data_IF_979663188030
#
_entry.id   IF_979663188030
#
_cell.length_a   1.000
_cell.length_b   1.000
_cell.length_c   1.000
_cell.angle_alpha   90.00
_cell.angle_beta   90.00
_cell.angle_gamma   90.00
#
_symmetry.space_group_name_H-M   'P 1'
#
loop_
_entity.id
_entity.type
_entity.pdbx_description
1 polymer ?
#
# COMPACT_ATOMS: atom_id res chain seq x y z
N UNK A 1 11.85 76.27 -33.36
CA UNK A 1 12.33 75.11 -32.93
C UNK A 1 11.72 74.29 -31.76
N UNK A 2 12.00 74.99 -30.70
CA UNK A 2 11.65 74.47 -29.58
C UNK A 2 10.22 73.53 -29.27
N UNK A 3 9.07 74.10 -30.11
CA UNK A 3 7.71 73.40 -30.08
C UNK A 3 8.18 72.15 -31.09
N UNK A 4 8.86 71.58 -32.22
CA UNK A 4 8.94 71.01 -32.53
C UNK A 4 9.64 69.53 -32.17
N UNK A 5 11.14 70.21 -31.26
CA UNK A 5 11.70 69.05 -30.55
C UNK A 5 11.06 68.73 -29.89
N UNK A 6 9.81 69.40 -28.77
CA UNK A 6 9.03 68.60 -27.99
C UNK A 6 7.88 67.81 -28.74
N UNK A 7 7.36 67.38 -29.46
CA UNK A 7 6.17 66.99 -30.45
C UNK A 7 6.73 65.95 -30.35
N UNK A 8 8.11 65.88 -31.07
CA UNK A 8 9.12 64.40 -31.35
C UNK A 8 8.97 63.86 -30.42
N UNK A 9 9.75 64.42 -29.11
CA UNK A 9 10.05 63.94 -27.89
C UNK A 9 8.81 62.56 -26.89
N UNK A 10 7.49 64.06 -27.22
CA UNK A 10 6.49 63.66 -26.47
C UNK A 10 5.52 62.19 -27.58
N UNK A 11 6.10 61.97 -29.38
CA UNK A 11 5.93 61.09 -29.90
C UNK A 11 6.71 59.62 -29.66
N UNK A 12 8.04 59.71 -29.31
CA UNK A 12 8.89 58.92 -29.15
C UNK A 12 8.25 58.53 -27.57
N UNK A 13 8.11 59.11 -26.39
CA UNK A 13 7.55 58.40 -25.21
C UNK A 13 6.20 57.86 -25.55
N UNK A 14 4.98 58.73 -26.30
CA UNK A 14 4.32 57.59 -26.54
C UNK A 14 4.23 56.27 -26.91
N UNK A 15 5.20 56.27 -28.10
CA UNK A 15 5.49 55.07 -28.81
C UNK A 15 6.46 54.36 -28.09
N UNK A 16 7.41 54.68 -27.29
CA UNK A 16 7.71 53.85 -26.61
C UNK A 16 6.91 53.13 -24.90
N UNK A 17 6.09 53.88 -24.41
CA UNK A 17 4.60 53.60 -23.91
C UNK A 17 4.33 52.24 -24.54
N UNK A 18 3.32 52.71 -25.69
CA UNK A 18 2.96 51.70 -26.72
C UNK A 18 3.44 50.70 -26.43
N UNK A 19 4.75 50.44 -26.98
CA UNK A 19 5.96 48.94 -26.57
C UNK A 19 5.92 48.22 -25.82
N UNK A 20 5.61 49.26 -24.29
CA UNK A 20 6.46 49.02 -23.13
C UNK A 20 4.95 47.85 -22.58
N UNK A 21 3.51 48.33 -23.10
CA UNK A 21 2.28 48.14 -22.52
C UNK A 21 2.32 46.90 -23.49
N UNK A 22 2.11 46.67 -24.87
CA UNK A 22 2.40 45.76 -25.50
C UNK A 22 3.44 44.45 -25.59
N UNK A 23 4.62 45.02 -25.29
CA UNK A 23 5.29 43.87 -24.45
C UNK A 23 5.04 43.41 -23.29
N UNK A 24 4.42 44.56 -22.50
CA UNK A 24 4.55 43.91 -20.87
C UNK A 24 2.77 42.92 -21.27
N UNK A 25 1.96 42.88 -21.97
CA UNK A 25 0.56 42.63 -22.13
C UNK A 25 0.61 40.93 -22.79
N UNK A 26 1.61 40.81 -23.59
CA UNK A 26 2.14 39.99 -24.51
C UNK A 26 2.60 38.67 -23.20
N UNK A 27 4.01 39.44 -22.28
CA UNK A 27 4.65 38.56 -21.46
C UNK A 27 3.16 38.26 -20.24
N UNK A 28 2.59 39.00 -20.20
CA UNK A 28 1.13 38.73 -18.89
C UNK A 28 0.57 37.20 -19.44
N UNK A 29 0.20 37.20 -21.43
CA UNK A 29 -0.60 36.41 -21.36
C UNK A 29 -0.04 35.43 -21.70
N UNK A 30 1.27 35.22 -22.17
CA UNK A 30 1.83 34.01 -21.93
C UNK A 30 2.59 32.99 -20.99
N UNK A 31 2.70 33.88 -19.94
CA UNK A 31 3.24 33.13 -18.67
C UNK A 31 2.36 33.23 -18.02
N UNK A 32 1.21 34.01 -17.36
CA UNK A 32 -0.06 34.38 -16.03
C UNK A 32 -1.33 34.10 -16.91
N UNK A 33 -1.39 34.51 -18.03
CA UNK A 33 -2.77 33.75 -18.56
C UNK A 33 -3.41 32.40 -18.30
N UNK A 34 -4.22 31.79 -18.07
CA UNK A 34 -4.46 30.49 -18.13
C UNK A 34 -4.00 29.87 -19.49
N UNK A 35 -3.47 28.97 -19.28
CA UNK A 35 -3.22 28.05 -20.84
C UNK A 35 -3.38 26.99 -20.47
N UNK A 36 -3.58 26.11 -19.49
CA UNK A 36 -3.36 24.70 -19.23
C UNK A 36 -4.72 24.10 -19.23
N UNK A 37 -5.66 23.57 -19.80
CA UNK A 37 -7.14 23.45 -20.08
C UNK A 37 -7.62 21.43 -19.50
N UNK A 38 -6.99 20.87 -18.73
CA UNK A 38 -7.43 19.78 -18.87
C UNK A 38 -8.82 19.89 -17.91
N UNK A 39 -9.63 18.66 -18.52
CA UNK A 39 -11.05 18.64 -17.80
C UNK A 39 -11.50 18.35 -16.34
N UNK A 40 -9.66 17.39 -16.19
CA UNK A 40 -9.51 17.38 -14.52
C UNK A 40 -8.41 17.59 -14.11
N UNK A 41 -8.19 17.87 -12.93
CA UNK A 41 -6.24 17.81 -12.34
C UNK A 41 -5.75 16.33 -12.99
N UNK A 42 -4.73 16.45 -13.74
CA UNK A 42 -4.09 15.58 -14.75
C UNK A 42 -2.27 16.04 -13.42
N UNK A 43 -1.93 14.23 -13.94
CA UNK A 43 -0.68 13.95 -13.27
C UNK A 43 0.54 13.49 -13.98
N UNK A 44 0.99 14.58 -14.21
CA UNK A 44 2.28 13.95 -14.48
C UNK A 44 3.46 12.99 -14.04
N UNK A 45 4.22 12.37 -14.38
CA UNK A 45 5.34 11.47 -13.79
C UNK A 45 6.53 11.65 -14.56
N UNK A 46 7.65 11.91 -13.95
CA UNK A 46 8.87 12.62 -14.39
C UNK A 46 9.61 11.51 -13.56
N UNK A 47 10.48 10.60 -14.25
CA UNK A 47 11.19 9.53 -13.78
C UNK A 47 12.60 9.38 -14.34
N UNK A 48 13.47 8.82 -13.38
CA UNK A 48 14.94 8.84 -13.77
C UNK A 48 15.42 8.89 -14.97
N UNK A 49 14.78 8.96 -16.04
CA UNK A 49 15.05 8.28 -17.55
C UNK A 49 14.34 9.43 -18.04
N UNK A 50 13.46 10.69 -17.35
CA UNK A 50 13.13 11.52 -18.74
C UNK A 50 14.18 12.55 -18.53
N UNK A 51 13.75 13.34 -19.66
CA UNK A 51 14.54 14.85 -20.42
C UNK A 51 13.87 15.49 -20.46
N UNK A 52 14.47 16.94 -20.44
CA UNK A 52 13.24 17.97 -21.12
C UNK A 52 12.43 17.80 -21.59
N UNK A 53 12.65 16.88 -23.04
CA UNK A 53 11.70 16.86 -24.07
C UNK A 53 10.59 15.88 -24.65
N UNK A 54 10.90 14.77 -23.00
CA UNK A 54 9.99 13.93 -22.80
C UNK A 54 8.97 14.48 -21.76
N UNK A 55 9.40 15.27 -21.04
CA UNK A 55 8.30 15.90 -20.28
C UNK A 55 7.59 17.04 -21.03
N UNK A 56 8.16 17.87 -22.05
CA UNK A 56 7.63 18.76 -22.75
C UNK A 56 6.32 17.62 -23.40
N UNK A 57 6.92 16.65 -24.05
CA UNK A 57 5.84 15.87 -24.64
C UNK A 57 4.49 15.71 -23.88
N UNK A 58 4.73 15.06 -22.57
CA UNK A 58 3.91 14.90 -21.67
C UNK A 58 3.34 15.46 -21.15
N UNK A 59 3.65 16.99 -20.89
CA UNK A 59 3.08 17.80 -20.69
C UNK A 59 1.76 18.47 -21.71
N UNK A 60 2.64 18.86 -22.95
CA UNK A 60 1.50 18.89 -24.13
C UNK A 60 0.47 17.80 -24.30
N UNK A 61 0.71 16.35 -23.71
CA UNK A 61 -0.20 15.58 -24.30
C UNK A 61 -1.00 15.62 -23.05
N UNK A 62 -1.20 15.45 -22.35
CA UNK A 62 -1.90 15.14 -20.75
C UNK A 62 -2.36 17.47 -20.41
N UNK A 63 -1.79 17.62 -20.76
CA UNK A 63 -2.32 19.17 -19.70
C UNK A 63 -2.99 19.93 -20.73
N UNK A 64 -3.43 19.34 -22.19
CA UNK A 64 -4.34 20.04 -22.35
C UNK A 64 -4.15 21.59 -22.88
N UNK A 65 -2.20 22.00 -23.35
CA UNK A 65 -2.18 23.59 -23.51
C UNK A 65 -2.16 23.94 -24.65
N UNK A 66 -2.96 25.40 -24.62
CA UNK A 66 -3.11 26.47 -25.80
C UNK A 66 -1.76 26.53 -26.70
N UNK A 67 -1.02 27.54 -25.68
CA UNK A 67 0.39 27.92 -26.11
C UNK A 67 0.95 27.61 -24.94
N UNK A 68 2.38 26.84 -25.71
CA UNK A 68 3.42 26.35 -24.96
C UNK A 68 4.53 27.33 -24.96
N UNK A 69 4.62 28.12 -25.51
CA UNK A 69 5.43 29.11 -25.99
C UNK A 69 6.20 29.28 -24.86
N UNK A 70 5.43 29.59 -24.55
CA UNK A 70 6.08 30.81 -22.39
C UNK A 70 6.42 29.74 -21.94
N UNK A 71 6.35 28.58 -21.32
CA UNK A 71 6.99 27.46 -21.08
C UNK A 71 7.90 27.24 -21.88
N UNK A 72 8.65 27.25 -22.70
CA UNK A 72 9.57 26.87 -23.60
C UNK A 72 10.74 28.18 -23.07
N UNK A 73 10.35 29.27 -23.23
CA UNK A 73 10.86 30.60 -23.08
C UNK A 73 11.60 30.31 -21.35
N UNK A 74 10.73 30.08 -20.47
CA UNK A 74 11.26 30.17 -19.11
C UNK A 74 12.24 28.97 -19.37
N UNK A 75 11.69 27.41 -19.83
CA UNK A 75 12.86 26.58 -19.88
C UNK A 75 14.09 26.76 -20.22
N UNK A 76 14.56 27.62 -21.25
CA UNK A 76 15.67 27.68 -22.30
C UNK A 76 16.29 28.97 -20.96
N UNK A 77 15.15 29.77 -20.46
CA UNK A 77 15.86 30.92 -19.78
C UNK A 77 16.73 30.98 -17.83
N UNK A 78 15.69 29.68 -17.98
CA UNK A 78 16.35 28.79 -16.16
C UNK A 78 17.08 27.60 -16.73
N UNK A 79 17.76 27.02 -17.34
CA UNK A 79 17.97 25.69 -17.70
C UNK A 79 17.25 24.58 -17.71
N UNK A 80 16.21 24.21 -17.45
CA UNK A 80 15.46 23.14 -16.97
C UNK A 80 15.81 22.01 -17.43
N UNK A 81 16.60 21.79 -18.30
CA UNK A 81 17.69 20.78 -18.51
C UNK A 81 18.28 19.93 -16.99
N UNK A 82 19.16 21.21 -16.79
CA UNK A 82 20.11 21.27 -15.45
C UNK A 82 19.26 21.28 -13.73
N UNK A 83 17.78 21.05 -14.39
CA UNK A 83 16.81 21.60 -13.25
C UNK A 83 15.60 20.24 -13.10
N UNK A 84 15.82 18.82 -13.28
CA UNK A 84 14.69 17.89 -14.00
C UNK A 84 14.81 17.32 -12.44
N UNK A 85 13.82 17.58 -11.73
CA UNK A 85 13.46 16.83 -10.43
C UNK A 85 12.66 15.42 -11.10
N UNK A 86 12.72 14.05 -10.33
CA UNK A 86 11.83 13.08 -10.38
C UNK A 86 10.37 13.68 -9.61
N UNK A 87 9.26 12.74 -9.52
CA UNK A 87 8.09 12.79 -8.80
C UNK A 87 6.91 12.80 -9.70
N UNK A 88 5.99 13.52 -8.76
CA UNK A 88 4.71 13.23 -9.45
C UNK A 88 3.95 14.91 -9.18
N UNK A 89 3.82 15.65 -10.76
CA UNK A 89 3.27 17.07 -10.92
C UNK A 89 1.78 17.07 -11.46
N UNK A 90 1.30 17.76 -10.69
CA UNK A 90 -0.30 18.12 -10.75
C UNK A 90 -0.04 19.31 -11.94
N UNK A 91 -0.62 19.39 -12.94
CA UNK A 91 -1.68 20.17 -13.81
C UNK A 91 -3.40 20.07 -13.92
N UNK A 92 -3.57 21.62 -13.25
CA UNK A 92 -4.91 21.70 -13.01
C UNK A 92 -5.36 22.23 -14.28
N UNK A 93 -6.90 22.34 -14.14
CA UNK A 93 -7.71 22.97 -14.76
C UNK A 93 -7.68 24.89 -15.05
N UNK A 94 -7.22 25.89 -15.70
CA UNK A 94 -7.07 26.95 -15.54
C UNK A 94 -5.80 27.18 -14.98
N UNK A 95 -4.87 26.65 -15.28
CA UNK A 95 -3.14 26.94 -14.45
C UNK A 95 -2.59 27.50 -15.70
N UNK A 96 -1.99 28.61 -15.08
CA UNK A 96 -0.58 29.09 -16.15
C UNK A 96 0.58 28.48 -15.80
N UNK A 97 1.40 28.89 -17.12
CA UNK A 97 2.92 28.74 -17.48
C UNK A 97 3.33 28.98 -16.26
N UNK A 98 3.63 29.64 -15.69
CA UNK A 98 4.37 30.31 -14.26
C UNK A 98 4.57 29.03 -13.00
N UNK A 99 2.69 28.99 -13.16
CA UNK A 99 2.94 28.10 -12.07
C UNK A 99 3.08 26.33 -12.67
N UNK A 100 2.80 25.94 -13.43
CA UNK A 100 3.20 24.44 -13.79
C UNK A 100 4.78 24.64 -13.97
N UNK A 101 5.64 25.49 -14.80
CA UNK A 101 6.74 25.50 -14.84
C UNK A 101 7.48 25.43 -13.25
N UNK A 102 7.08 26.75 -12.54
CA UNK A 102 7.29 26.01 -10.62
C UNK A 102 7.16 24.81 -10.13
N UNK A 103 6.21 24.28 -10.55
CA UNK A 103 6.13 22.74 -9.92
C UNK A 103 7.15 21.86 -10.49
N UNK A 104 7.57 21.64 -11.75
CA UNK A 104 8.70 21.04 -12.04
C UNK A 104 9.93 21.40 -11.98
N UNK A 105 10.01 22.68 -12.28
CA UNK A 105 11.66 23.39 -12.01
C UNK A 105 12.05 23.26 -10.67
N UNK A 106 11.07 23.37 -9.66
CA UNK A 106 11.27 23.31 -7.91
C UNK A 106 11.14 22.05 -7.56
N UNK A 107 10.83 21.15 -8.13
CA UNK A 107 10.30 20.03 -7.43
C UNK A 107 9.20 20.04 -6.45
N UNK A 108 8.39 20.56 -7.02
CA UNK A 108 6.55 20.87 -5.89
C UNK A 108 5.48 19.91 -6.32
N UNK A 109 6.13 18.50 -6.15
CA UNK A 109 5.95 17.64 -6.52
C UNK A 109 3.88 17.46 -5.63
N UNK A 110 3.08 16.77 -5.76
CA UNK A 110 1.82 16.31 -4.76
C UNK A 110 2.05 14.99 -4.46
N UNK A 111 1.57 14.31 -2.69
CA UNK A 111 1.95 13.15 -2.27
C UNK A 111 0.54 12.07 -3.22
N UNK A 112 0.95 11.18 -3.34
CA UNK A 112 0.14 10.22 -3.80
C UNK A 112 -0.28 8.90 -2.85
N UNK A 113 -1.48 8.66 -2.75
CA UNK A 113 -1.77 7.46 -1.67
C UNK A 113 -1.33 5.70 -2.41
N UNK A 114 0.02 5.12 -1.62
CA UNK A 114 0.67 4.08 -1.89
C UNK A 114 -1.17 3.24 -0.68
N UNK A 115 -0.83 1.88 -1.22
CA UNK A 115 -1.87 1.13 -0.76
C UNK A 115 -0.65 -0.08 -0.48
N UNK A 116 -1.06 -0.28 0.96
CA UNK A 116 0.09 -1.71 1.14
C UNK A 116 -1.12 -2.93 1.79
N UNK A 117 -1.17 -3.41 0.81
CA UNK A 117 -2.55 -4.85 1.09
C UNK A 117 -1.71 -6.07 1.80
N UNK A 118 -3.20 -6.82 2.51
CA UNK A 118 -2.65 -7.67 3.13
C UNK A 118 -2.32 -8.92 2.14
N UNK A 119 -1.44 -9.25 1.75
CA UNK A 119 -0.60 -10.16 1.04
C UNK A 119 0.32 -11.34 1.39
N UNK A 120 0.21 -12.66 1.00
CA UNK A 120 0.65 -13.87 1.41
C UNK A 120 2.39 -13.83 1.52
N UNK A 121 3.23 -12.98 0.29
CA UNK A 121 4.00 -13.07 0.41
C UNK A 121 4.81 -12.02 0.01
N UNK A 122 6.82 -11.87 0.45
CA UNK A 122 7.21 -10.84 0.48
C UNK A 122 7.46 -10.09 -1.11
N UNK A 123 7.01 -11.23 -1.83
CA UNK A 123 7.64 -11.13 -3.20
C UNK A 123 5.92 -10.29 -4.13
N UNK A 124 5.29 -10.91 -3.60
CA UNK A 124 3.51 -9.88 -3.87
C UNK A 124 3.42 -8.71 -3.01
N UNK A 125 4.28 -8.34 -2.30
CA UNK A 125 4.35 -7.22 -1.74
C UNK A 125 5.23 -6.53 -2.40
N UNK A 126 6.28 -7.00 -2.73
CA UNK A 126 7.50 -6.20 -3.84
C UNK A 126 6.66 -5.83 -4.91
N UNK A 127 6.21 -6.89 -5.92
CA UNK A 127 5.22 -6.22 -6.72
C UNK A 127 4.10 -5.22 -7.02
N UNK A 128 3.21 -5.31 -5.97
CA UNK A 128 2.61 -4.22 -5.35
C UNK A 128 3.12 -2.52 -5.37
N UNK A 129 3.84 -2.86 -4.92
CA UNK A 129 5.06 -1.64 -4.33
C UNK A 129 5.50 -0.83 -5.48
N UNK A 130 6.22 -1.54 -6.14
CA UNK A 130 6.71 -1.36 -7.71
C UNK A 130 5.68 -1.21 -8.81
N UNK A 131 4.50 -1.26 -8.50
CA UNK A 131 3.79 -0.73 -9.29
C UNK A 131 2.60 0.42 -9.01
N UNK A 132 3.00 0.96 -7.62
CA UNK A 132 2.58 2.08 -7.60
C UNK A 132 3.88 3.19 -7.29
N UNK A 133 4.71 2.88 -6.97
CA UNK A 133 5.70 3.76 -6.98
C UNK A 133 6.85 3.75 -7.95
N UNK A 134 7.45 4.56 -7.97
CA UNK A 134 8.75 5.08 -9.06
C UNK A 134 10.03 4.15 -8.88
N UNK A 135 9.72 3.52 -7.79
CA UNK A 135 10.75 2.19 -7.43
C UNK A 135 10.92 0.68 -8.21
N UNK A 136 11.46 0.35 -8.58
CA UNK A 136 11.55 -0.92 -8.63
C UNK A 136 11.06 -2.41 -7.72
N UNK A 137 10.45 -3.40 -8.65
CA UNK A 137 10.04 -4.17 -7.41
C UNK A 137 10.92 -5.13 -7.39
N UNK A 138 12.22 -5.04 -7.90
CA UNK A 138 13.29 -5.58 -7.96
C UNK A 138 14.27 -5.08 -6.60
N UNK A 139 13.91 -3.52 -7.39
CA UNK A 139 15.43 -2.68 -5.66
C UNK A 139 14.65 -3.09 -4.36
N UNK A 140 13.17 -3.07 -4.39
CA UNK A 140 12.47 -3.14 -3.30
C UNK A 140 12.76 -4.79 -3.02
N UNK A 141 12.14 -5.88 -3.45
CA UNK A 141 12.58 -7.57 -3.24
C UNK A 141 13.84 -7.61 -3.05
N UNK A 142 15.34 -6.59 -3.44
CA UNK A 142 16.43 -6.90 -3.36
C UNK A 142 16.69 -6.76 -1.43
N UNK A 143 16.14 -5.67 -0.95
CA UNK A 143 16.29 -5.49 0.35
C UNK A 143 15.28 -6.07 1.26
N UNK A 144 14.17 -6.55 0.41
CA UNK A 144 13.70 -7.27 1.75
C UNK A 144 13.69 -8.90 1.83
N UNK A 145 14.93 -9.34 0.81
CA UNK A 145 15.26 -10.70 0.98
C UNK A 145 16.98 -10.56 1.80
N UNK A 146 17.44 -9.42 1.98
CA UNK A 146 18.68 -9.32 2.28
C UNK A 146 18.96 -9.27 4.01
N UNK A 147 19.51 -10.49 4.47
CA UNK A 147 19.71 -11.03 5.83
C UNK A 147 20.49 -9.65 6.90
N UNK A 148 20.92 -9.16 6.09
CA UNK A 148 21.84 -7.79 6.65
C UNK A 148 20.43 -6.55 7.47
N UNK A 149 19.91 -6.16 6.44
CA UNK A 149 19.31 -5.41 5.79
C UNK A 149 17.99 -5.97 7.03
N UNK A 150 17.90 -6.92 7.13
CA UNK A 150 16.50 -7.29 7.81
C UNK A 150 16.60 -7.59 9.24
N UNK A 151 17.81 -7.58 9.18
CA UNK A 151 18.43 -8.12 10.96
C UNK A 151 18.65 -6.31 11.41
N UNK A 152 19.33 -5.19 10.57
CA UNK A 152 19.37 -3.85 10.82
C UNK A 152 17.65 -3.35 11.25
N UNK A 153 16.83 -4.00 10.35
CA UNK A 153 15.32 -3.68 10.92
C UNK A 153 14.62 -4.00 11.77
N UNK A 154 15.76 -5.37 12.87
CA UNK A 154 15.16 -6.22 14.09
C UNK A 154 14.49 -7.15 13.14
N UNK A 155 14.15 -7.63 12.64
CA UNK A 155 13.24 -8.87 11.74
C UNK A 155 14.82 -9.62 11.41
N UNK A 156 14.02 -10.92 11.03
CA UNK A 156 14.41 -11.98 10.42
C UNK A 156 13.23 -11.96 8.73
N UNK A 157 13.94 -12.66 7.68
CA UNK A 157 12.92 -13.37 6.77
C UNK A 157 11.27 -13.65 7.14
N UNK A 158 11.47 -14.84 7.98
CA UNK A 158 10.11 -15.42 8.48
C UNK A 158 9.27 -14.29 9.55
N UNK A 159 9.80 -13.27 10.19
CA UNK A 159 9.04 -12.04 10.88
C UNK A 159 8.74 -11.06 10.25
N UNK A 160 9.65 -10.76 9.29
CA UNK A 160 9.56 -9.21 8.13
C UNK A 160 7.65 -9.38 8.05
N UNK A 161 7.28 -10.01 7.93
CA UNK A 161 5.95 -9.72 6.90
C UNK A 161 5.24 -8.91 7.99
N UNK A 162 5.55 -8.72 9.57
CA UNK A 162 5.07 -8.35 10.69
C UNK A 162 5.09 -7.01 10.94
N UNK A 163 5.96 -6.67 10.07
CA UNK A 163 6.00 -4.93 10.06
C UNK A 163 5.42 -3.95 9.32
N UNK A 164 5.05 -4.78 8.46
CA UNK A 164 3.67 -4.30 7.28
C UNK A 164 2.66 -3.55 7.94
N UNK A 165 2.29 -2.82 8.29
CA UNK A 165 0.38 -2.75 8.62
C UNK A 165 -0.22 -2.38 6.86
N UNK A 166 -1.19 -3.33 6.96
CA UNK A 166 -2.37 -2.75 5.52
C UNK A 166 -2.56 -1.68 6.07
N UNK A 167 -2.48 -0.65 4.90
CA UNK A 167 -3.24 0.94 5.08
C UNK A 167 -2.82 1.43 4.00
N UNK A 168 -3.47 2.75 3.64
CA UNK A 168 -3.37 3.55 2.68
C UNK A 168 -2.26 4.49 3.06
N UNK A 169 -1.44 5.09 2.87
CA UNK A 169 -0.39 5.78 3.01
C UNK A 169 -0.17 6.80 2.17
N UNK A 170 -0.11 8.22 2.49
CA UNK A 170 0.40 9.56 1.56
C UNK A 170 1.93 9.26 1.64
N UNK A 171 2.56 9.31 0.50
CA UNK A 171 4.02 9.14 -0.03
C UNK A 171 4.26 10.48 -1.54
N UNK A 172 5.17 10.12 -1.53
CA UNK A 172 5.43 11.20 -2.71
C UNK A 172 6.07 9.89 -3.91
N UNK A 173 5.62 9.87 -5.02
CA UNK A 173 5.97 8.89 -5.98
C UNK A 173 7.49 8.34 -6.35
N UNK A 174 8.59 8.91 -6.38
CA UNK A 174 9.76 9.04 -5.85
C UNK A 174 10.43 8.93 -4.82
N UNK A 175 10.04 8.27 -4.09
CA UNK A 175 10.67 7.82 -2.70
C UNK A 175 11.26 7.18 -2.80
N UNK A 176 12.65 7.01 -2.37
CA UNK A 176 13.86 5.81 -2.46
C UNK A 176 13.21 5.04 -1.22
N UNK A 177 14.01 3.81 -1.71
CA UNK A 177 13.76 2.27 -0.85
C UNK A 177 14.49 2.66 0.62
N UNK A 178 14.85 3.20 0.62
CA UNK A 178 15.39 3.70 2.58
C UNK A 178 14.18 4.70 3.17
N UNK A 179 13.67 5.76 2.41
CA UNK A 179 12.37 5.87 2.48
C UNK A 179 11.31 5.07 3.07
N UNK A 180 10.85 4.49 1.98
CA UNK A 180 10.02 3.49 2.36
C UNK A 180 10.26 2.66 3.44
N UNK A 181 11.09 1.86 3.28
CA UNK A 181 11.37 0.69 4.59
C UNK A 181 11.39 1.95 5.83
N UNK A 182 11.93 2.69 6.16
CA UNK A 182 11.85 4.47 7.41
C UNK A 182 10.41 4.75 7.66
N UNK A 183 9.30 4.89 6.79
CA UNK A 183 8.18 4.83 6.85
C UNK A 183 7.23 3.44 7.33
N UNK A 184 7.29 2.42 6.24
CA UNK A 184 6.91 1.06 7.16
C UNK A 184 7.09 0.97 8.41
N UNK A 185 8.39 1.24 9.38
CA UNK A 185 8.93 0.96 10.53
C UNK A 185 7.95 2.43 11.47
N UNK A 186 8.02 3.59 11.11
CA UNK A 186 7.73 4.63 11.64
C UNK A 186 5.92 4.17 11.98
N UNK A 187 5.58 3.90 10.51
CA UNK A 187 4.19 3.19 11.04
C UNK A 187 3.64 1.79 11.67
N UNK A 188 4.73 1.00 11.56
CA UNK A 188 4.40 -0.22 12.36
C UNK A 188 4.60 0.24 13.80
N UNK A 189 5.51 1.63 14.32
CA UNK A 189 5.60 1.86 15.69
C UNK A 189 4.39 2.85 16.28
N UNK A 190 4.05 3.54 15.24
CA UNK A 190 2.63 4.51 15.61
C UNK A 190 1.51 3.69 15.69
N UNK A 191 1.23 2.32 14.81
CA UNK A 191 0.41 1.43 15.08
C UNK A 191 0.21 0.29 15.88
N UNK A 192 1.69 0.05 16.91
CA UNK A 192 1.90 -0.60 18.03
C UNK A 192 1.79 0.33 18.99
N UNK A 193 1.03 1.09 19.61
CA UNK A 193 1.00 1.88 20.51
C UNK A 193 0.88 1.63 21.47
N UNK A 194 1.07 1.94 22.68
CA UNK A 194 1.02 1.43 24.16
C UNK A 194 -0.31 1.04 24.76
N UNK A 195 -1.16 1.00 24.25
CA UNK A 195 -2.59 0.32 24.00
C UNK A 195 -2.51 -0.77 23.45
N UNK A 196 -2.33 -1.00 22.22
CA UNK A 196 -2.09 -2.15 22.02
C UNK A 196 -0.90 -2.86 22.46
N UNK A 197 0.34 -2.42 22.51
CA UNK A 197 1.77 -3.31 23.55
C UNK A 197 0.94 -3.78 24.75
N UNK A 198 -0.16 -2.95 25.54
CA UNK A 198 -0.25 -3.54 26.98
C UNK A 198 -1.48 -4.58 27.00
N UNK A 199 -2.30 -4.61 25.70
CA UNK A 199 -3.38 -5.73 25.00
C UNK A 199 -2.42 -7.29 24.59
N UNK A 200 -1.51 -6.72 23.80
CA UNK A 200 -0.75 -8.01 23.68
C UNK A 200 0.04 -8.50 24.96
N UNK A 201 1.08 -7.54 25.78
CA UNK A 201 1.06 -8.26 27.09
C UNK A 201 0.15 -9.00 28.03
N UNK A 202 -1.21 -8.53 27.72
CA UNK A 202 -2.26 -9.11 28.65
C UNK A 202 -2.66 -10.53 28.30
N UNK A 203 -2.45 -10.78 27.06
CA UNK A 203 -2.86 -12.44 26.58
C UNK A 203 -1.55 -12.82 26.03
N UNK A 204 -0.42 -12.63 26.75
CA UNK A 204 1.13 -13.19 26.71
C UNK A 204 1.89 -13.39 25.70
N UNK A 205 1.16 -12.57 24.64
CA UNK A 205 2.05 -12.29 23.39
C UNK A 205 2.60 -11.23 22.73
N UNK A 206 3.73 -11.50 22.33
CA UNK A 206 4.75 -10.20 21.50
C UNK A 206 4.01 -9.58 20.28
N UNK A 207 3.91 -8.27 19.73
CA UNK A 207 3.19 -7.90 18.08
C UNK A 207 3.75 -8.79 17.23
N UNK A 208 4.66 -9.70 16.99
CA UNK A 208 5.30 -10.59 16.54
C UNK A 208 3.77 -12.07 16.68
N UNK A 209 4.13 -13.01 17.29
CA UNK A 209 3.16 -13.64 17.86
C UNK A 209 1.42 -13.09 17.44
N UNK A 210 1.34 -12.12 17.96
CA UNK A 210 -0.34 -11.14 17.71
C UNK A 210 -0.34 -11.46 15.85
N UNK A 211 0.64 -10.82 15.36
CA UNK A 211 0.91 -10.85 14.52
C UNK A 211 0.37 -12.22 13.49
N UNK A 212 1.42 -13.08 14.13
CA UNK A 212 1.69 -14.19 12.97
C UNK A 212 -0.16 -14.98 13.46
N UNK A 213 -0.59 -14.95 14.63
CA UNK A 213 -1.82 -15.33 14.90
C UNK A 213 -3.05 -14.90 14.40
N UNK A 214 -2.96 -13.83 13.99
CA UNK A 214 -3.83 -12.88 13.36
C UNK A 214 -3.81 -13.41 11.37
N UNK A 215 -2.78 -13.50 11.54
CA UNK A 215 -2.21 -14.09 10.17
C UNK A 215 -3.15 -15.49 9.57
N UNK A 216 -3.21 -16.23 10.80
CA UNK A 216 -4.50 -17.48 10.96
C UNK A 216 -5.47 -17.34 10.78
N UNK A 217 -6.17 -16.35 11.23
CA UNK A 217 -7.13 -15.98 11.30
C UNK A 217 -7.50 -15.29 10.35
N UNK A 218 -7.00 -14.66 9.85
CA UNK A 218 -7.74 -14.09 8.55
C UNK A 218 -7.86 -14.93 7.36
N UNK A 219 -6.96 -16.00 7.47
CA UNK A 219 -6.94 -17.20 6.34
C UNK A 219 -8.47 -17.87 6.70
N UNK A 220 -8.89 -18.37 7.85
CA UNK A 220 -9.55 -18.78 8.27
C UNK A 220 -11.42 -18.40 8.32
N UNK A 221 -11.47 -17.08 7.75
CA UNK A 221 -12.26 -16.36 7.72
C UNK A 221 -12.44 -14.82 7.44
N UNK A 222 -13.30 -14.75 6.36
CA UNK A 222 -13.31 -13.24 5.82
C UNK A 222 -14.59 -12.41 6.88
N UNK A 223 -15.15 -12.83 7.46
CA UNK A 223 -16.21 -12.81 8.40
C UNK A 223 -15.72 -12.18 9.44
N UNK A 224 -15.34 -10.29 9.61
CA UNK A 224 -14.69 -9.90 10.26
C UNK A 224 -15.49 -9.53 12.02
N UNK A 225 -16.89 -9.99 11.93
CA UNK A 225 -17.83 -10.14 13.35
C UNK A 225 -17.08 -11.39 13.63
N UNK A 226 -16.84 -12.56 12.79
CA UNK A 226 -15.96 -14.16 13.53
C UNK A 226 -14.66 -14.15 13.76
N UNK A 227 -14.11 -13.15 13.40
CA UNK A 227 -12.40 -13.16 13.35
C UNK A 227 -12.25 -13.58 15.20
N UNK A 228 -12.72 -12.48 16.25
CA UNK A 228 -12.60 -12.59 17.05
C UNK A 228 -12.71 -13.87 18.07
N UNK A 229 -14.04 -14.45 17.56
CA UNK A 229 -14.27 -15.83 17.70
C UNK A 229 -13.46 -16.68 17.19
N UNK A 230 -13.04 -16.77 16.37
CA UNK A 230 -11.86 -17.61 15.76
C UNK A 230 -10.63 -17.56 16.68
N UNK A 231 -10.29 -16.24 16.69
CA UNK A 231 -8.89 -15.72 17.89
C UNK A 231 -9.11 -16.47 19.36
N UNK A 232 -10.10 -16.49 19.80
CA UNK A 232 -10.26 -17.36 21.04
C UNK A 232 -10.55 -18.47 21.11
N UNK A 233 -10.80 -19.48 19.80
CA UNK A 233 -10.79 -20.46 19.73
C UNK A 233 -9.24 -21.24 19.75
N UNK A 234 -8.71 -20.12 19.36
CA UNK A 234 -7.11 -21.08 18.73
C UNK A 234 -6.24 -20.17 19.86
N UNK A 235 -6.76 -19.27 20.71
CA UNK A 235 -6.00 -19.17 21.67
C UNK A 235 -6.10 -19.98 23.27
N UNK A 236 -7.26 -20.61 23.14
CA UNK A 236 -7.85 -21.30 24.00
C UNK A 236 -6.82 -23.06 23.53
N UNK A 237 -6.66 -23.41 22.84
CA UNK A 237 -5.66 -24.14 21.69
C UNK A 237 -4.26 -23.88 22.43
N UNK A 238 -4.05 -22.93 21.95
CA UNK A 238 -2.58 -22.62 22.49
C UNK A 238 -2.34 -22.89 24.39
N UNK A 239 -3.50 -22.32 25.19
CA UNK A 239 -3.73 -22.86 26.75
C UNK A 239 -2.95 -24.01 26.90
N UNK A 240 -3.94 -24.67 26.17
CA UNK A 240 -3.97 -26.05 26.32
C UNK A 240 -2.73 -27.15 25.35
N UNK A 241 -2.31 -26.82 25.11
CA UNK A 241 -0.71 -27.05 24.48
C UNK A 241 -1.16 -27.94 23.22
N UNK A 242 -2.58 -27.46 22.90
CA UNK A 242 -3.03 -28.34 21.33
C UNK A 242 -2.34 -27.55 20.14
N UNK A 243 -2.16 -28.53 19.25
CA UNK A 243 -1.86 -28.51 17.64
C UNK A 243 -2.84 -27.28 17.79
N UNK A 244 -2.83 -26.31 16.58
CA UNK A 244 -3.68 -25.37 16.11
C UNK A 244 -4.45 -25.93 14.86
N UNK A 245 -4.09 -27.27 14.19
CA UNK A 245 -4.63 -27.70 13.03
C UNK A 245 -5.29 -26.51 12.14
N UNK A 246 -4.52 -25.72 11.33
CA UNK A 246 -5.32 -24.93 10.21
C UNK A 246 -4.64 -24.77 9.28
N UNK A 247 -5.82 -25.46 8.44
CA UNK A 247 -5.48 -25.80 7.11
C UNK A 247 -4.69 -24.32 6.19
N UNK A 248 -4.73 -23.09 6.52
CA UNK A 248 -4.03 -22.25 5.92
C UNK A 248 -2.72 -22.82 6.31
N UNK A 249 -2.22 -23.16 7.51
CA UNK A 249 -0.52 -23.12 7.70
C UNK A 249 0.08 -24.42 6.59
N UNK A 250 -1.18 -24.80 6.22
CA UNK A 250 -0.41 -26.12 5.13
C UNK A 250 -0.22 -25.59 3.73
N UNK A 251 -1.27 -24.99 3.76
CA UNK A 251 -0.89 -24.33 2.25
C UNK A 251 -0.27 -23.46 2.03
N UNK A 252 0.47 -22.48 3.36
CA UNK A 252 1.63 -21.49 3.31
C UNK A 252 2.83 -22.63 3.03
N UNK A 253 2.71 -23.69 3.73
CA UNK A 253 4.05 -24.37 4.42
C UNK A 253 4.63 -25.47 2.44
N UNK A 254 3.36 -25.73 1.99
CA UNK A 254 3.33 -25.67 0.72
C UNK A 254 3.63 -24.74 -0.15
N UNK A 255 3.65 -23.82 0.25
CA UNK A 255 3.73 -22.49 -1.07
C UNK A 255 2.39 -23.06 -2.33
N UNK A 256 2.14 -24.21 -1.77
CA UNK A 256 0.25 -23.69 -2.64
C UNK A 256 -0.95 -23.07 -2.71
N UNK A 257 -0.96 -21.83 -2.74
CA UNK A 257 -2.52 -21.53 -2.41
C UNK A 257 -3.62 -21.37 -3.55
N UNK A 258 -3.39 -22.13 -4.49
CA UNK A 258 -4.69 -22.74 -5.04
C UNK A 258 -5.16 -23.75 -4.42
N UNK A 259 -4.61 -24.75 -3.42
CA UNK A 259 -5.15 -25.74 -2.70
C UNK A 259 -7.02 -25.68 -2.50
N UNK A 260 -7.24 -26.16 -3.10
CA UNK A 260 -9.06 -26.29 -2.60
C UNK A 260 -9.69 -26.82 -1.56
N UNK A 261 -8.81 -28.33 -1.27
CA UNK A 261 -8.58 -29.37 -0.32
C UNK A 261 -7.48 -29.70 0.70
N UNK A 262 -7.25 -29.66 1.87
CA UNK A 262 -6.38 -30.30 2.46
C UNK A 262 -6.52 -31.70 2.42
N UNK A 263 -5.52 -32.82 2.18
CA UNK A 263 -5.87 -34.36 1.84
C UNK A 263 -4.77 -34.39 3.03
N UNK A 264 -4.53 -35.95 3.17
CA UNK A 264 -3.99 -36.39 4.60
C UNK A 264 -2.50 -36.43 4.24
N UNK A 265 -2.24 -36.69 2.67
CA UNK A 265 -0.83 -36.60 2.15
C UNK A 265 -0.25 -34.98 2.45
N UNK A 266 -1.10 -33.79 2.63
CA UNK A 266 -0.30 -32.73 2.91
C UNK A 266 -0.24 -32.45 4.15
N UNK A 267 -0.85 -32.84 4.90
CA UNK A 267 -0.92 -32.97 6.14
C UNK A 267 0.52 -33.20 7.11
N UNK A 268 1.05 -34.20 6.10
CA UNK A 268 2.72 -34.47 6.13
C UNK A 268 3.52 -33.73 6.19
N UNK A 269 3.66 -32.58 5.47
CA UNK A 269 4.42 -31.49 5.27
C UNK A 269 5.55 -31.57 6.16
N UNK A 270 6.93 -31.80 6.06
CA UNK A 270 7.80 -31.55 7.37
C UNK A 270 8.37 -30.15 7.03
N UNK A 271 7.44 -28.93 7.84
CA UNK A 271 7.64 -27.76 7.80
C UNK A 271 7.44 -27.70 9.22
N UNK A 272 7.95 -26.18 9.96
CA UNK A 272 7.64 -25.20 10.92
C UNK A 272 6.50 -24.72 10.82
N UNK A 273 6.36 -24.36 9.96
CA UNK A 273 4.56 -24.27 9.69
C UNK A 273 3.41 -24.55 9.86
N UNK A 274 3.54 -26.43 9.75
CA UNK A 274 2.49 -27.47 9.76
C UNK A 274 1.75 -27.45 10.86
N UNK A 275 1.12 -26.89 11.66
CA UNK A 275 0.33 -26.83 12.89
C UNK A 275 -0.55 -27.91 13.10
N UNK A 276 -0.77 -29.03 12.39
CA UNK A 276 -1.18 -30.26 12.98
C UNK A 276 0.12 -31.14 13.45
N UNK A 277 1.75 -30.98 13.27
CA UNK A 277 2.49 -31.74 13.73
C UNK A 277 3.08 -31.34 15.27
N UNK A 278 3.22 -29.73 15.10
CA UNK A 278 3.85 -28.86 15.67
C UNK A 278 2.70 -27.89 16.43
N UNK A 279 2.76 -27.59 17.72
CA UNK A 279 1.91 -27.47 18.78
C UNK A 279 2.59 -25.68 18.71
N UNK A 280 1.42 -25.25 19.40
CA UNK A 280 2.16 -23.57 19.55
C UNK A 280 1.89 -22.75 18.26
N UNK A 281 2.24 -21.47 18.04
CA UNK A 281 2.70 -20.71 17.17
C UNK A 281 3.49 -21.08 16.15
N UNK A 282 3.33 -21.30 14.84
CA UNK A 282 4.30 -21.11 13.43
C UNK A 282 5.25 -19.98 13.73
N UNK A 283 6.53 -20.45 13.04
CA UNK A 283 7.85 -19.25 13.56
C UNK A 283 7.16 -17.80 12.98
N UNK A 284 6.22 -17.80 12.22
CA UNK A 284 5.95 -16.45 11.77
C UNK A 284 4.65 -16.36 11.29
N UNK A 285 4.17 -15.08 10.97
CA UNK A 285 3.04 -14.82 9.88
C UNK A 285 2.95 -15.46 8.47
N UNK A 286 1.31 -16.36 8.09
CA UNK A 286 1.81 -17.19 6.86
C UNK A 286 1.12 -15.84 5.56
N UNK A 287 0.71 -14.28 5.92
CA UNK A 287 0.38 -13.18 5.33
C UNK A 287 0.73 -11.80 6.48
N UNK A 288 0.21 -10.67 5.43
CA UNK A 288 0.70 -9.49 6.03
C UNK A 288 -1.06 -9.31 6.83
N UNK A 289 -1.17 -9.65 7.93
CA UNK A 289 -2.73 -9.43 8.74
C UNK A 289 -2.83 -7.98 8.51
N UNK A 290 -4.25 -7.68 8.15
CA UNK A 290 -5.06 -6.66 8.42
C UNK A 290 -5.25 -6.05 9.75
N UNK A 291 -5.27 -4.81 9.83
CA UNK A 291 -5.71 -4.02 11.30
C UNK A 291 -6.69 -4.91 11.92
N UNK A 292 -7.54 -5.25 11.52
CA UNK A 292 -8.73 -5.86 11.93
C UNK A 292 -8.66 -7.51 12.41
N UNK A 293 -7.88 -7.92 11.67
CA UNK A 293 -7.08 -9.34 11.96
C UNK A 293 -6.48 -9.00 13.29
N UNK A 294 -5.36 -8.23 13.79
CA UNK A 294 -4.67 -8.01 14.48
C UNK A 294 -5.75 -7.39 15.91
N UNK A 295 -6.26 -6.79 15.34
CA UNK A 295 -7.54 -6.36 16.55
C UNK A 295 -8.44 -7.18 17.13
N UNK A 296 -8.57 -8.14 16.23
CA UNK A 296 -9.03 -9.53 16.66
C UNK A 296 -8.95 -10.13 17.71
N UNK A 297 -7.25 -10.58 17.12
CA UNK A 297 -6.44 -11.31 18.33
C UNK A 297 -6.43 -10.82 19.60
N UNK A 298 -5.98 -9.36 19.62
CA UNK A 298 -5.51 -8.76 20.78
C UNK A 298 -7.27 -8.25 21.61
N UNK A 299 -8.42 -8.19 21.18
CA UNK A 299 -10.27 -8.35 21.69
C UNK A 299 -10.45 -9.43 21.07
N UNK A 300 -10.11 -10.95 21.60
CA UNK A 300 -11.00 -11.42 21.14
C UNK A 300 -11.80 -11.83 22.04
N UNK A 301 -12.49 -13.00 21.68
CA UNK A 301 -13.98 -13.53 22.46
C UNK A 301 -13.25 -14.48 22.91
N UNK A 302 -13.93 -13.94 25.10
CA UNK A 302 -13.34 -15.36 25.51
C UNK A 302 -14.74 -16.28 25.70
N UNK A 303 -14.39 -17.54 25.53
CA UNK A 303 -15.07 -18.60 25.50
C UNK A 303 -14.84 -19.88 25.99
N UNK A 304 -15.55 -21.10 26.05
CA UNK A 304 -14.60 -22.29 26.00
C UNK A 304 -14.12 -23.48 24.85
N UNK A 305 -14.04 -22.69 23.33
CA UNK A 305 -14.70 -23.31 22.05
C UNK A 305 -12.72 -23.82 21.69
N UNK A 306 -12.97 -25.11 21.29
CA UNK A 306 -11.89 -25.73 20.91
C UNK A 306 -11.87 -26.24 19.67
N UNK A 307 -13.06 -26.19 18.92
CA UNK A 307 -13.58 -27.10 17.42
C UNK A 307 -14.25 -25.80 16.73
N UNK A 308 -13.82 -25.73 15.58
CA UNK A 308 -14.73 -25.35 14.71
C UNK A 308 -15.38 -25.88 13.33
N UNK A 309 -16.51 -25.91 12.73
CA UNK A 309 -16.51 -26.67 11.53
C UNK A 309 -17.44 -25.35 10.46
N UNK A 310 -17.56 -25.52 9.43
CA UNK A 310 -17.99 -24.62 8.48
C UNK A 310 -19.77 -24.96 8.69
N UNK A 311 -20.56 -23.31 8.71
CA UNK A 311 -21.89 -23.72 9.26
C UNK A 311 -22.84 -24.83 7.77
N UNK A 312 -23.93 -25.35 7.90
CA UNK A 312 -24.52 -25.62 6.98
C UNK A 312 -25.29 -25.09 6.32
N UNK A 313 -25.79 -24.20 6.82
CA UNK A 313 -26.28 -23.31 5.52
C UNK A 313 -25.68 -22.02 4.96
N UNK A 314 -24.03 -22.17 5.05
CA UNK A 314 -22.73 -21.86 4.16
C UNK A 314 -23.01 -19.94 3.81
N UNK A 315 -22.99 -20.32 4.72
CA UNK A 315 -23.20 -18.48 5.24
C UNK A 315 -21.59 -18.38 5.05
N UNK A 316 -20.99 -18.59 5.19
CA UNK A 316 -19.27 -18.33 5.13
C UNK A 316 -18.79 -18.74 6.61
N UNK A 317 -19.25 -19.00 7.43
CA UNK A 317 -19.04 -18.80 9.27
C UNK A 317 -19.31 -20.28 10.00
N UNK A 318 -18.59 -20.10 10.61
CA UNK A 318 -18.52 -21.71 11.62
C UNK A 318 -19.26 -21.88 12.61
N UNK A 319 -19.71 -22.97 13.43
CA UNK A 319 -20.17 -23.43 14.32
C UNK A 319 -18.98 -24.18 15.22
N UNK A 320 -18.85 -23.68 16.45
CA UNK A 320 -18.31 -23.80 17.76
C UNK A 320 -18.46 -24.31 18.43
N UNK A 321 -17.56 -25.53 18.94
CA UNK A 321 -17.66 -26.91 19.98
C UNK A 321 -16.73 -26.50 21.16
N UNK A 322 -16.98 -26.70 22.40
CA UNK A 322 -16.16 -27.21 23.38
C UNK A 322 -15.79 -28.42 23.74
N UNK A 323 -16.06 -29.66 22.79
CA UNK A 323 -15.69 -31.12 23.45
C UNK A 323 -16.03 -31.66 21.68
N UNK A 324 -15.61 -32.72 21.42
CA UNK A 324 -15.32 -33.61 20.28
C UNK A 324 -17.12 -33.85 19.83
N UNK A 325 -17.71 -34.19 20.90
CA UNK A 325 -18.92 -35.17 20.18
C UNK A 325 -20.00 -33.99 20.06
N UNK A 326 -19.58 -32.54 20.35
CA UNK A 326 -20.81 -31.19 19.43
C UNK A 326 -20.15 -30.86 18.21
N UNK A 327 -18.55 -31.13 18.04
CA UNK A 327 -18.18 -30.81 16.70
C UNK A 327 -18.45 -32.16 15.79
N UNK A 328 -18.27 -33.25 16.29
CA UNK A 328 -18.91 -34.25 15.24
C UNK A 328 -20.37 -34.20 14.81
N UNK A 329 -21.20 -33.68 15.81
CA UNK A 329 -22.67 -33.42 15.60
C UNK A 329 -22.65 -32.00 14.53
N UNK A 330 -21.90 -31.14 15.14
CA UNK A 330 -22.15 -30.03 13.90
C UNK A 330 -21.26 -30.59 12.76
N UNK A 331 -19.99 -31.03 12.44
CA UNK A 331 -19.85 -31.83 11.09
C UNK A 331 -20.83 -32.48 10.07
N UNK A 332 -21.32 -33.62 11.55
CA UNK A 332 -22.33 -34.35 10.33
C UNK A 332 -23.27 -33.49 9.90
N UNK A 333 -23.92 -32.30 10.08
CA UNK A 333 -25.01 -31.17 9.44
C UNK A 333 -24.32 -31.20 7.97
N UNK A 334 -23.15 -30.38 8.51
CA UNK A 334 -22.63 -29.85 7.44
C UNK A 334 -22.81 -30.81 6.28
N UNK A 335 -22.04 -32.16 6.69
CA UNK A 335 -22.00 -33.34 5.37
C UNK A 335 -23.36 -33.39 4.81
N UNK A 336 -24.30 -33.44 5.71
CA UNK A 336 -25.75 -33.78 5.18
C UNK A 336 -26.04 -32.29 4.45
N UNK A 337 -25.62 -31.08 4.61
CA UNK A 337 -25.87 -30.08 4.08
C UNK A 337 -25.48 -30.34 2.60
N UNK A 338 -23.99 -30.85 2.56
CA UNK A 338 -23.07 -30.78 1.20
C UNK A 338 -23.81 -31.79 0.37
N UNK A 339 -24.37 -32.82 1.05
CA UNK A 339 -24.93 -34.55 0.27
C UNK A 339 -26.71 -33.77 -0.76
N UNK A 340 -27.18 -33.13 0.13
CA UNK A 340 -28.35 -32.92 -0.23
C UNK A 340 -27.80 -31.68 -1.37
N UNK A 341 -27.06 -30.82 -1.49
CA UNK A 341 -26.73 -30.07 -2.46
C UNK A 341 -25.73 -30.68 -3.75
N UNK A 342 -25.78 -31.92 -3.33
CA UNK A 342 -24.88 -32.67 -4.48
C UNK A 342 -23.37 -32.36 -4.35
N UNK A 343 -23.03 -31.30 -3.85
CA UNK A 343 -21.62 -31.15 -3.75
C UNK A 343 -20.95 -32.29 -3.46
N UNK A 344 -20.37 -32.78 -4.04
CA UNK A 344 -19.67 -34.18 -3.80
C UNK A 344 -18.03 -33.46 -4.18
N UNK A 345 -16.75 -33.55 -3.05
CA UNK A 345 -15.78 -33.23 -3.01
C UNK A 345 -14.94 -34.45 -2.56
#
# INVERSE_FOLDING_TARGET
MKKKKRNILLSILIGAFLLCTVAGGTFYYYLFAPQFHPSKTVYIYVDRDDTADSIYHKIKEFGHVNKFTGFQWMAKYKDFNQNIHTGRYAIRPNDNVYHVYSRFSRGYQEPMNLTIGSVRTLDRLARSIGKQLMIDSAEIASQLFDSTFQAQMGYTNITLPSLFIPETYQVYWDMSVDEFFKRMKDEHKRFWNKDRLSQATAIGMTPEEVSTLASIVEEETNNNEEKPMVAGLYINRLHQDMPLQADPTIKFALQDFGLRRITNEHLKVNSPYNTYINTGLPPGPIRIPSKKGIDSVLNYTKHNYIYMCAKEDFSGTHNFASNYADHMANARKYWKALNERKIFR
#
